data_IF_410390196484
#
_entry.id   IF_410390196484
#
_cell.length_a   1.000
_cell.length_b   1.000
_cell.length_c   1.000
_cell.angle_alpha   90.00
_cell.angle_beta   90.00
_cell.angle_gamma   90.00
#
_symmetry.space_group_name_H-M   'P 1'
#
loop_
_entity.id
_entity.type
_entity.pdbx_description
1 polymer ?
#
# COMPACT_ATOMS: atom_id res chain seq x y z
N UNK A 1 -5.71 -12.68 -23.32
CA UNK A 1 -6.11 -11.57 -22.91
C UNK A 1 -7.01 -12.09 -21.73
N UNK A 2 -6.14 -11.22 -20.64
CA UNK A 2 -6.56 -12.18 -19.13
C UNK A 2 -8.03 -11.28 -19.13
N UNK A 3 -8.84 -11.91 -19.19
CA UNK A 3 -10.62 -11.34 -18.69
C UNK A 3 -10.84 -11.52 -17.50
N UNK A 4 -10.87 -10.60 -17.05
CA UNK A 4 -11.14 -10.30 -15.84
C UNK A 4 -10.61 -8.75 -14.74
N UNK A 5 -11.14 -8.21 -14.03
CA UNK A 5 -10.77 -7.32 -13.33
C UNK A 5 -9.53 -7.34 -12.40
N UNK A 6 -8.04 -6.71 -13.05
CA UNK A 6 -6.91 -6.50 -12.29
C UNK A 6 -7.07 -7.36 -10.62
N UNK A 7 -8.31 -6.94 -9.58
CA UNK A 7 -8.57 -7.49 -8.38
C UNK A 7 -8.84 -9.09 -8.51
N UNK A 8 -9.69 -9.31 -9.06
CA UNK A 8 -10.12 -10.60 -9.49
C UNK A 8 -8.63 -11.61 -9.33
N UNK A 9 -7.54 -11.09 -9.68
CA UNK A 9 -6.52 -12.15 -9.71
C UNK A 9 -5.48 -11.77 -7.90
N UNK A 10 -6.26 -11.93 -6.77
CA UNK A 10 -6.12 -11.66 -5.60
C UNK A 10 -6.69 -12.91 -5.02
N UNK A 11 -5.66 -14.25 -4.67
CA UNK A 11 -5.80 -15.38 -4.18
C UNK A 11 -5.83 -15.25 -3.16
N UNK A 12 -6.23 -16.33 -2.05
CA UNK A 12 -5.61 -16.47 -0.73
C UNK A 12 -4.91 -17.55 -0.45
N UNK A 13 -3.60 -17.17 0.05
CA UNK A 13 -2.50 -18.10 0.32
C UNK A 13 -2.72 -19.12 1.18
N UNK A 14 -2.03 -20.12 1.83
CA UNK A 14 -2.17 -21.14 2.66
C UNK A 14 -2.50 -21.42 4.19
N UNK A 15 -1.92 -19.60 4.50
CA UNK A 15 -2.34 -18.97 5.90
C UNK A 15 -3.47 -18.36 5.81
N UNK A 16 -4.16 -18.01 4.75
CA UNK A 16 -5.16 -17.18 4.80
C UNK A 16 -4.88 -15.76 4.11
N UNK A 17 -3.55 -15.13 4.06
CA UNK A 17 -3.61 -13.77 3.41
C UNK A 17 -3.76 -13.50 1.78
N UNK A 18 -4.08 -12.54 1.19
CA UNK A 18 -4.25 -12.30 0.18
C UNK A 18 -3.10 -11.62 -0.68
N UNK A 19 -2.90 -12.51 -1.70
CA UNK A 19 -1.56 -12.07 -2.98
C UNK A 19 -2.01 -12.17 -4.06
N UNK A 20 -1.36 -11.37 -4.77
CA UNK A 20 -1.73 -11.62 -6.43
C UNK A 20 -1.04 -13.10 -6.91
N UNK A 21 -2.22 -13.54 -7.67
CA UNK A 21 -1.61 -15.09 -7.76
C UNK A 21 -0.26 -14.76 -9.09
N UNK A 22 0.48 -16.12 -8.85
CA UNK A 22 1.64 -15.35 -9.88
C UNK A 22 0.88 -15.75 -11.65
N UNK A 23 0.57 -16.15 -11.97
CA UNK A 23 -0.34 -15.97 -13.61
C UNK A 23 -0.42 -14.27 -13.85
N UNK A 24 -1.55 -13.80 -12.70
CA UNK A 24 -1.33 -12.20 -12.62
C UNK A 24 -0.26 -11.18 -12.62
N UNK A 25 0.77 -11.53 -12.25
CA UNK A 25 2.23 -11.10 -11.86
C UNK A 25 2.81 -11.60 -13.59
N UNK A 26 2.63 -12.69 -13.96
CA UNK A 26 3.67 -13.12 -15.22
C UNK A 26 2.74 -12.62 -16.33
N UNK A 27 1.40 -12.58 -16.74
CA UNK A 27 0.74 -11.55 -17.17
C UNK A 27 0.90 -10.03 -17.03
N UNK A 28 1.60 -9.62 -16.19
CA UNK A 28 1.83 -8.01 -16.08
C UNK A 28 3.57 -8.06 -16.68
N UNK A 29 4.16 -8.54 -16.34
CA UNK A 29 5.42 -8.94 -17.09
C UNK A 29 5.21 -8.86 -18.80
N UNK A 30 4.45 -9.59 -19.03
CA UNK A 30 4.81 -9.71 -20.54
C UNK A 30 3.69 -8.49 -21.33
N UNK A 31 2.78 -8.18 -20.13
CA UNK A 31 1.81 -6.93 -21.25
C UNK A 31 3.36 -5.88 -20.93
N UNK A 32 3.90 -5.41 -20.16
CA UNK A 32 4.83 -4.10 -20.14
C UNK A 32 6.02 -4.47 -21.36
N UNK A 33 6.13 -5.56 -22.02
CA UNK A 33 6.97 -5.52 -23.15
C UNK A 33 6.51 -5.39 -24.37
N UNK A 34 5.25 -5.44 -24.24
CA UNK A 34 4.32 -4.82 -25.67
C UNK A 34 3.82 -3.22 -25.52
N UNK A 35 3.31 -2.93 -24.51
CA UNK A 35 2.86 -1.17 -24.52
C UNK A 35 3.58 -0.42 -23.01
N UNK A 36 3.83 0.54 -23.05
CA UNK A 36 4.29 1.70 -22.05
C UNK A 36 3.08 2.27 -21.82
N UNK A 37 2.42 1.43 -21.05
CA UNK A 37 1.29 2.67 -20.97
C UNK A 37 1.24 3.35 -19.34
N UNK A 38 1.78 4.61 -19.93
CA UNK A 38 1.99 5.37 -18.54
C UNK A 38 1.17 5.12 -17.36
N UNK A 39 -0.26 4.94 -17.33
CA UNK A 39 -1.09 5.15 -16.69
C UNK A 39 -1.36 3.90 -15.75
N UNK A 40 -0.42 3.02 -15.74
CA UNK A 40 -0.86 1.50 -15.46
C UNK A 40 -0.14 1.96 -13.84
N UNK A 41 -1.06 1.37 -12.80
CA UNK A 41 -0.16 1.12 -11.55
C UNK A 41 0.02 -0.21 -11.37
N UNK A 42 1.05 -0.79 -11.67
CA UNK A 42 2.42 -1.50 -11.57
C UNK A 42 3.08 -2.36 -11.04
N UNK A 43 3.43 -2.94 -10.23
CA UNK A 43 4.82 -3.52 -9.66
C UNK A 43 6.23 -3.40 -10.37
N UNK A 44 6.65 -2.81 -9.97
CA UNK A 44 7.88 -2.30 -10.83
C UNK A 44 8.99 -4.34 -10.70
N UNK A 45 9.46 -4.38 -11.55
CA UNK A 45 10.14 -5.82 -11.69
C UNK A 45 11.02 -5.72 -10.28
N UNK A 46 11.22 -7.16 -9.48
CA UNK A 46 12.23 -7.70 -8.82
C UNK A 46 11.61 -7.20 -7.64
N UNK A 47 12.49 -5.68 -6.85
CA UNK A 47 12.07 -5.97 -5.26
C UNK A 47 10.49 -5.07 -4.98
N UNK A 48 9.87 -4.48 -5.88
CA UNK A 48 8.24 -4.70 -5.52
C UNK A 48 7.54 -5.79 -5.55
N UNK A 49 7.55 -6.46 -7.04
CA UNK A 49 7.19 -7.82 -7.28
C UNK A 49 7.59 -8.44 -6.19
N UNK A 50 8.29 -8.87 -5.18
CA UNK A 50 9.25 -9.94 -4.32
C UNK A 50 7.96 -8.78 -3.09
N UNK A 51 8.28 -8.01 -2.66
CA UNK A 51 7.47 -7.49 -1.31
C UNK A 51 5.86 -7.90 -1.58
N UNK A 52 5.37 -7.51 -2.49
CA UNK A 52 3.62 -7.82 -2.76
C UNK A 52 3.59 -9.09 -2.62
N UNK A 53 4.58 -10.05 -3.27
CA UNK A 53 4.14 -11.66 -2.93
C UNK A 53 4.54 -12.13 -2.06
N UNK A 54 5.10 -11.44 -1.04
CA UNK A 54 5.37 -12.18 0.06
C UNK A 54 4.19 -12.53 0.95
N UNK A 55 4.20 -13.95 1.63
CA UNK A 55 3.23 -14.36 1.96
C UNK A 55 3.58 -14.51 3.86
N UNK A 56 4.13 -13.17 4.33
CA UNK A 56 4.31 -13.21 5.78
C UNK A 56 3.75 -12.27 6.51
N UNK A 57 3.66 -12.41 7.77
CA UNK A 57 2.99 -11.30 8.76
C UNK A 57 3.73 -10.01 8.97
N UNK A 58 5.27 -10.37 8.47
CA UNK A 58 5.93 -8.82 8.94
C UNK A 58 7.04 -9.33 7.75
N UNK A 59 6.74 -7.91 7.14
CA UNK A 59 7.98 -7.89 5.85
C UNK A 59 8.65 -6.75 6.04
N UNK A 60 10.26 -6.85 6.12
CA UNK A 60 11.20 -6.22 6.48
C UNK A 60 11.71 -5.47 5.49
N UNK A 61 11.86 -4.66 4.38
CA UNK A 61 12.27 -4.02 2.98
C UNK A 61 13.55 -3.23 3.55
N UNK A 62 15.02 -3.43 3.23
CA UNK A 62 16.40 -2.76 3.00
C UNK A 62 16.27 -2.39 1.62
N UNK A 63 17.65 -1.87 1.61
CA UNK A 63 17.82 -1.05 0.41
C UNK A 63 18.34 -0.07 0.10
N UNK A 64 18.98 0.71 -1.21
CA UNK A 64 19.36 2.19 -1.53
C UNK A 64 18.52 2.99 -1.47
N UNK A 65 18.48 4.09 -1.38
CA UNK A 65 17.73 5.07 -1.92
C UNK A 65 16.63 4.84 -3.59
N UNK A 66 15.34 5.51 -3.45
CA UNK A 66 15.05 5.10 -5.26
C UNK A 66 13.65 4.25 -5.21
N UNK A 67 12.89 5.65 -4.54
CA UNK A 67 11.43 5.30 -4.83
C UNK A 67 10.36 3.76 -4.73
N UNK A 68 11.23 2.60 -4.73
CA UNK A 68 10.52 1.20 -5.02
C UNK A 68 10.07 0.81 -3.53
N UNK A 69 10.61 1.08 -2.12
CA UNK A 69 9.79 1.00 -1.33
C UNK A 69 8.84 1.17 -0.80
N UNK A 70 8.50 2.54 -0.87
CA UNK A 70 7.81 3.21 -0.52
C UNK A 70 6.16 3.16 -1.61
N UNK A 71 6.45 3.31 -2.57
CA UNK A 71 6.02 3.04 -3.14
C UNK A 71 5.20 0.91 -3.33
N UNK A 72 5.72 0.35 -3.29
CA UNK A 72 5.48 -1.12 -2.34
C UNK A 72 4.73 -0.99 -1.39
N UNK A 73 4.79 -0.25 -0.30
CA UNK A 73 3.83 -0.38 0.95
C UNK A 73 2.31 0.62 0.50
N UNK A 74 2.56 1.63 -0.59
CA UNK A 74 1.36 2.23 -1.17
C UNK A 74 0.40 1.20 -1.63
N UNK A 75 1.26 0.09 -2.51
CA UNK A 75 0.44 -0.81 -3.08
C UNK A 75 -0.06 -1.84 -2.66
N UNK A 76 0.40 -2.42 -1.70
CA UNK A 76 0.01 -3.30 0.01
C UNK A 76 -1.53 -3.22 -0.25
N UNK A 77 -1.89 -1.94 0.16
CA UNK A 77 -3.47 -1.77 -0.05
C UNK A 77 -4.02 -1.64 -0.77
N UNK A 78 -3.81 -2.05 -2.00
CA UNK A 78 -4.88 -2.27 -3.34
C UNK A 78 -5.27 -4.00 -3.42
N UNK A 79 -4.52 -4.37 -2.47
CA UNK A 79 -4.79 -5.85 -1.92
C UNK A 79 -6.53 -5.94 -1.59
N UNK A 80 -6.75 -5.29 -0.49
CA UNK A 80 -8.05 -4.91 0.17
C UNK A 80 -8.81 -3.39 0.06
N UNK A 81 -8.56 -3.33 -0.94
CA UNK A 81 -8.89 -1.37 -1.14
C UNK A 81 -10.82 -1.70 -1.79
N UNK A 82 -11.30 -2.76 -1.85
CA UNK A 82 -12.80 -3.00 -1.85
C UNK A 82 -13.08 -3.27 -0.28
N UNK A 83 -12.33 -3.78 0.41
CA UNK A 83 -12.75 -4.23 1.69
C UNK A 83 -13.43 -2.93 2.71
N UNK A 84 -14.56 -2.93 2.71
CA UNK A 84 -15.40 -1.89 3.58
C UNK A 84 -14.35 -1.85 5.52
N UNK A 85 -14.52 -2.67 5.84
CA UNK A 85 -13.76 -3.05 7.15
C UNK A 85 -11.81 -2.48 7.33
N UNK A 86 -11.20 -3.10 5.80
CA UNK A 86 -9.90 -2.51 5.82
C UNK A 86 -9.74 -1.11 6.10
N UNK A 87 -8.67 -0.66 7.19
CA UNK A 87 -8.29 -0.02 7.97
C UNK A 87 -6.66 -0.03 7.81
N UNK A 88 -6.56 0.88 6.79
CA UNK A 88 -4.66 0.98 6.95
C UNK A 88 -3.97 1.78 7.89
N UNK A 89 -2.69 1.54 8.04
CA UNK A 89 -2.21 3.11 8.46
C UNK A 89 -0.80 3.17 8.00
N UNK A 90 0.05 4.18 7.33
CA UNK A 90 1.12 4.15 6.60
C UNK A 90 1.96 5.10 7.41
N UNK A 91 3.53 5.06 8.47
CA UNK A 91 3.87 5.96 9.58
C UNK A 91 5.14 6.33 8.47
N UNK A 92 5.57 7.36 8.62
CA UNK A 92 6.96 8.24 8.80
C UNK A 92 7.37 8.66 10.10
N UNK A 93 8.28 8.92 9.96
CA UNK A 93 9.56 9.69 10.78
C UNK A 93 8.80 11.28 10.69
N UNK A 94 8.86 11.71 10.27
CA UNK A 94 8.92 13.14 10.23
C UNK A 94 7.51 13.44 9.10
N UNK A 95 6.97 14.60 9.34
CA UNK A 95 5.23 15.33 9.43
C UNK A 95 5.83 16.00 7.99
N UNK A 96 7.19 16.36 7.77
CA UNK A 96 7.30 16.79 6.65
C UNK A 96 7.21 16.16 5.01
N UNK A 97 7.74 14.67 5.87
CA UNK A 97 8.01 13.48 4.71
C UNK A 97 7.14 13.08 4.27
N UNK A 98 6.01 13.36 5.15
CA UNK A 98 4.56 12.82 4.98
C UNK A 98 3.93 13.47 3.25
N UNK A 99 4.29 14.36 2.70
CA UNK A 99 3.85 14.95 1.50
C UNK A 99 4.64 14.37 0.89
N UNK A 100 5.38 13.98 0.55
CA UNK A 100 5.66 13.65 -0.92
C UNK A 100 4.83 12.09 -0.62
N UNK A 101 4.93 11.11 0.13
CA UNK A 101 4.03 9.76 0.42
C UNK A 101 2.59 10.00 -0.16
N UNK A 102 1.80 11.25 0.33
CA UNK A 102 0.34 11.57 -0.07
C UNK A 102 0.73 11.41 -1.62
N UNK A 103 0.99 12.72 -2.09
CA UNK A 103 1.53 12.96 -3.41
C UNK A 103 1.20 11.38 -4.45
N UNK A 104 2.10 10.51 -4.19
CA UNK A 104 2.07 9.41 -4.70
C UNK A 104 1.44 8.73 -4.73
N UNK A 105 0.90 8.91 -3.37
CA UNK A 105 -0.51 8.01 -2.95
C UNK A 105 -2.20 8.48 -4.08
N UNK A 106 -2.02 9.44 -4.14
CA UNK A 106 -2.75 10.38 -5.02
C UNK A 106 -2.81 9.46 -6.50
N UNK A 107 -1.58 9.08 -7.14
CA UNK A 107 -1.65 8.06 -8.37
C UNK A 107 -2.50 7.43 -8.08
N UNK A 108 -2.28 6.46 -7.06
CA UNK A 108 -2.82 5.24 -6.79
C UNK A 108 -4.35 5.13 -6.51
N UNK A 109 -4.66 6.12 -5.53
CA UNK A 109 -6.19 6.05 -4.78
C UNK A 109 -7.22 6.96 -5.34
N UNK A 110 -6.91 7.65 -6.20
CA UNK A 110 -8.23 8.98 -6.83
C UNK A 110 -9.35 8.28 -7.51
N UNK A 111 -9.12 7.02 -7.75
CA UNK A 111 -10.34 6.70 -8.66
C UNK A 111 -10.98 5.44 -7.45
N UNK A 112 -10.51 5.27 -6.33
CA UNK A 112 -10.96 4.20 -5.09
C UNK A 112 -11.36 5.44 -4.15
N UNK A 113 -11.35 6.46 -3.80
CA UNK A 113 -11.73 6.64 -2.86
C UNK A 113 -11.83 8.83 -3.18
N UNK A 114 -11.91 9.55 -1.59
CA UNK A 114 -11.83 10.74 -1.63
C UNK A 114 -10.43 11.34 -0.26
N UNK A 115 -9.30 11.67 -0.59
CA UNK A 115 -7.89 12.39 0.31
C UNK A 115 -8.89 13.48 1.22
N UNK A 116 -8.82 13.35 2.77
CA UNK A 116 -9.36 14.17 3.28
C UNK A 116 -7.96 15.18 3.78
N UNK A 117 -8.23 16.59 3.01
CA UNK A 117 -7.10 17.47 3.29
C UNK A 117 -6.78 18.26 4.47
N UNK A 118 -7.47 17.65 5.36
CA UNK A 118 -7.03 18.22 7.04
C UNK A 118 -5.71 17.76 7.26
N UNK A 119 -5.22 18.81 7.77
CA UNK A 119 -3.44 18.04 8.43
C UNK A 119 -4.17 17.43 9.87
N UNK A 120 -5.00 17.39 10.34
CA UNK A 120 -5.20 16.67 11.42
C UNK A 120 -5.88 15.17 11.24
N UNK A 121 -6.05 15.05 9.70
CA UNK A 121 -6.54 13.75 9.86
C UNK A 121 -6.17 13.51 8.16
N UNK A 122 -4.97 13.52 7.98
CA UNK A 122 -4.38 12.60 7.10
C UNK A 122 -4.91 11.10 6.22
N UNK A 123 -6.28 11.19 5.88
CA UNK A 123 -6.72 10.20 5.33
C UNK A 123 -7.39 9.92 3.85
N UNK A 124 -7.46 8.60 3.62
CA UNK A 124 -8.19 8.57 2.22
C UNK A 124 -9.52 7.65 3.19
N UNK A 125 -10.39 8.17 2.26
CA UNK A 125 -11.77 7.48 2.97
C UNK A 125 -12.22 6.51 1.43
N UNK A 126 -12.10 5.79 1.69
CA UNK A 126 -12.49 4.68 0.71
C UNK A 126 -13.79 4.62 -0.13
N UNK A 127 -14.14 4.41 -1.47
CA UNK A 127 -15.83 4.40 -1.40
C UNK A 127 -15.87 3.12 -0.87
N UNK A 128 -15.32 1.86 -0.80
CA UNK A 128 -15.75 0.71 -0.28
C UNK A 128 -16.00 1.07 1.39
N UNK A 129 -15.64 2.41 2.11
CA UNK A 129 -15.85 2.34 3.46
C UNK A 129 -14.69 2.30 4.02
N UNK A 130 -13.48 1.58 3.41
CA UNK A 130 -12.40 1.33 4.02
C UNK A 130 -11.33 2.68 4.46
N UNK A 131 -10.65 2.90 4.73
CA UNK A 131 -9.70 4.12 5.27
C UNK A 131 -8.58 3.66 5.12
N UNK A 132 -7.37 4.66 5.10
CA UNK A 132 -5.88 4.87 4.53
C UNK A 132 -5.76 6.06 5.25
N UNK A 133 -4.72 6.01 6.52
CA UNK A 133 -4.21 6.36 7.19
C UNK A 133 -2.93 7.16 6.72
N UNK A 134 -2.96 8.29 6.47
CA UNK A 134 -0.88 8.87 6.84
C UNK A 134 -0.81 9.19 8.88
N UNK A 135 0.28 8.81 8.92
CA UNK A 135 0.59 9.45 10.41
C UNK A 135 1.91 9.25 10.92
N UNK A 136 2.74 10.41 11.43
CA UNK A 136 3.95 10.41 11.84
C UNK A 136 4.30 9.53 13.13
N UNK A 137 5.49 8.95 13.31
CA UNK A 137 5.80 8.46 14.81
C UNK A 137 6.92 9.03 15.20
N UNK A 138 6.76 9.22 16.63
CA UNK A 138 7.44 10.11 17.73
C UNK A 138 8.91 9.05 18.27
N UNK A 139 9.88 8.80 18.63
CA UNK A 139 11.01 8.28 19.17
C UNK A 139 10.71 7.62 20.70
N UNK A 140 9.42 9.17 21.33
CA UNK A 140 9.34 9.08 21.99
C UNK A 140 7.86 7.87 22.44
N UNK A 141 8.32 6.78 23.43
CA UNK A 141 7.70 5.92 23.32
C UNK A 141 6.01 6.11 23.83
N UNK A 142 6.25 6.90 24.98
CA UNK A 142 4.71 7.37 25.36
C UNK A 142 4.03 7.69 24.54
N UNK A 143 4.80 9.00 24.16
CA UNK A 143 3.83 9.95 23.07
C UNK A 143 3.12 8.63 21.73
N UNK A 144 3.77 7.77 21.51
CA UNK A 144 3.69 6.88 20.53
C UNK A 144 2.65 5.70 21.08
N UNK A 145 2.74 5.12 22.37
CA UNK A 145 1.92 4.60 22.73
C UNK A 145 0.25 5.49 23.27
N UNK A 146 0.36 6.59 23.19
CA UNK A 146 -0.67 7.14 23.36
C UNK A 146 -1.61 7.48 22.52
N UNK A 147 -0.84 7.63 21.40
CA UNK A 147 -1.52 8.25 19.63
C UNK A 147 -2.19 7.06 19.55
N UNK A 148 -1.58 5.53 19.54
CA UNK A 148 -1.92 4.46 18.84
C UNK A 148 -2.74 3.49 19.60
N UNK A 149 -2.78 3.55 20.94
CA UNK A 149 -3.45 2.60 21.77
C UNK A 149 -4.85 2.28 21.74
N UNK A 150 -5.10 1.22 21.32
CA UNK A 150 -6.57 0.83 20.75
C UNK A 150 -7.15 1.15 19.87
N UNK A 151 -6.19 1.16 19.25
CA UNK A 151 -6.84 1.63 17.54
C UNK A 151 -6.32 -0.09 17.02
N UNK A 152 -6.79 -0.41 15.68
CA UNK A 152 -7.00 -1.64 15.25
C UNK A 152 -6.48 -1.09 13.69
N UNK A 153 -5.72 -1.73 13.35
CA UNK A 153 -5.56 -1.72 12.05
C UNK A 153 -5.18 -3.56 10.70
N UNK A 154 -5.43 -3.08 9.75
CA UNK A 154 -5.44 -4.45 9.17
C UNK A 154 -4.40 -4.74 8.18
N UNK A 155 -3.61 -3.47 7.97
CA UNK A 155 -2.46 -3.13 7.48
C UNK A 155 -1.83 -2.00 7.88
N UNK A 156 -0.14 -2.37 8.39
CA UNK A 156 0.72 -1.29 8.99
C UNK A 156 1.95 -1.21 8.17
N UNK A 157 1.88 -0.05 7.36
CA UNK A 157 3.29 0.31 6.68
C UNK A 157 4.16 1.20 7.63
N UNK A 158 5.86 0.94 7.69
CA UNK A 158 6.40 2.05 7.86
C UNK A 158 7.48 2.11 7.15
N UNK A 159 7.39 3.39 6.85
CA UNK A 159 8.74 4.09 5.89
C UNK A 159 9.83 4.82 6.58
N UNK A 160 11.34 4.12 6.11
CA UNK A 160 11.59 4.58 6.73
C UNK A 160 12.09 4.29 8.38
N UNK A 161 12.64 3.21 8.76
CA UNK A 161 13.14 2.80 10.26
C UNK A 161 14.36 3.42 10.35
#
# INVERSE_FOLDING_TARGET
>A
MFEGNKFDNIVKSADGSQVYSYEYIEWLRKDQEDVVDSNRIMPQKGGQENMLSADVDILIGGGSRGGTKTYSLLLENNKDIYNGNFKSMILRKEVDDLANIIDESRKIFQDFGEYNKSKSDMTWNLHSGGSIKFNYYSDNYEDFKIRFQGKQFSYIGIDEI
#
